data_IF_852678550287
#
_entry.id   IF_852678550287
#
_cell.length_a   1.000
_cell.length_b   1.000
_cell.length_c   1.000
_cell.angle_alpha   90.00
_cell.angle_beta   90.00
_cell.angle_gamma   90.00
#
_symmetry.space_group_name_H-M   'P 1'
#
loop_
_entity.id
_entity.type
_entity.pdbx_description
1 polymer ?
#
# COMPACT_ATOMS: atom_id res chain seq x y z
N UNK A 1 8.01 14.05 -0.28
CA UNK A 1 6.89 13.04 -0.58
C UNK A 1 6.33 13.16 -1.64
N UNK A 2 6.60 11.98 -2.26
CA UNK A 2 5.18 11.97 -3.61
C UNK A 2 5.85 11.26 -4.72
N UNK A 3 4.71 10.47 -5.58
CA UNK A 3 4.78 9.62 -6.19
C UNK A 3 5.36 10.20 -7.41
N UNK A 4 6.39 9.79 -8.59
CA UNK A 4 7.26 10.22 -9.15
C UNK A 4 7.20 9.31 -10.50
N UNK A 5 6.59 8.02 -10.68
CA UNK A 5 6.18 7.40 -11.36
C UNK A 5 4.82 7.30 -11.97
N UNK A 6 4.47 5.95 -11.12
CA UNK A 6 3.08 5.26 -11.04
C UNK A 6 2.63 4.96 -9.84
N UNK A 7 1.24 5.26 -9.41
CA UNK A 7 0.76 5.35 -8.41
C UNK A 7 -0.02 3.64 -8.39
N UNK A 8 0.15 2.58 -7.16
CA UNK A 8 -0.52 1.48 -6.96
C UNK A 8 -0.89 1.49 -5.75
N UNK A 9 -2.19 1.39 -5.54
CA UNK A 9 -2.45 0.58 -4.36
C UNK A 9 -2.39 -0.73 -4.32
N UNK A 10 -2.54 -1.58 -2.99
CA UNK A 10 -1.93 -3.02 -2.88
C UNK A 10 -2.35 -3.24 -1.76
N UNK A 11 -3.23 -4.07 -1.65
CA UNK A 11 -3.72 -4.99 -0.62
C UNK A 11 -3.47 -6.25 -0.43
N UNK A 12 -2.87 -6.70 0.27
CA UNK A 12 -2.85 -8.08 0.56
C UNK A 12 -3.14 -8.95 1.98
N UNK A 13 -3.82 -10.00 0.77
CA UNK A 13 -4.77 -10.57 2.27
C UNK A 13 -4.20 -12.16 1.85
N UNK A 14 -4.69 -13.04 3.31
CA UNK A 14 -4.08 -14.34 3.21
C UNK A 14 -5.41 -14.90 2.67
N UNK A 15 -4.67 -15.75 1.36
CA UNK A 15 -5.28 -16.62 0.13
C UNK A 15 -6.60 -17.53 0.97
N UNK A 16 -6.33 -17.69 2.20
CA UNK A 16 -6.72 -19.32 2.96
C UNK A 16 -7.80 -19.08 3.71
N UNK A 17 -8.05 -17.60 4.31
CA UNK A 17 -8.62 -16.86 5.67
C UNK A 17 -9.03 -15.92 5.06
N UNK A 18 -9.12 -15.53 3.89
CA UNK A 18 -9.47 -13.81 3.49
C UNK A 18 -9.31 -13.28 4.23
N UNK A 19 -8.08 -13.08 5.35
CA UNK A 19 -8.24 -11.70 6.39
C UNK A 19 -7.01 -10.84 5.91
N UNK A 20 -7.47 -9.24 5.53
CA UNK A 20 -6.55 -8.61 5.63
C UNK A 20 -5.26 -9.09 6.12
N UNK A 21 -4.33 -8.53 5.64
CA UNK A 21 -2.92 -9.16 6.10
C UNK A 21 -2.46 -7.14 6.53
N UNK A 22 -2.16 -6.61 5.26
CA UNK A 22 -1.22 -4.88 5.05
C UNK A 22 -1.83 -4.33 3.86
N UNK A 23 -1.93 -3.29 3.78
CA UNK A 23 -1.99 -2.07 2.78
C UNK A 23 -1.07 -1.11 2.33
N UNK A 24 -0.45 -0.68 0.95
CA UNK A 24 0.50 -0.28 0.91
C UNK A 24 0.49 1.07 -0.33
N UNK A 25 0.84 1.96 -0.06
CA UNK A 25 1.09 2.60 -1.67
C UNK A 25 2.40 2.70 -1.72
N UNK A 26 2.29 2.06 -3.40
CA UNK A 26 3.28 2.02 -4.36
C UNK A 26 3.75 2.52 -5.78
N UNK A 27 5.22 3.46 -5.89
CA UNK A 27 5.48 3.80 -6.82
C UNK A 27 6.04 2.95 -7.82
N UNK A 28 5.96 2.59 -8.53
CA UNK A 28 6.80 1.41 -9.38
C UNK A 28 5.84 1.81 -10.91
N UNK A 29 6.72 1.38 -12.07
CA UNK A 29 6.50 1.50 -13.81
C UNK A 29 5.43 0.67 -14.35
N UNK A 30 5.01 -0.45 -13.20
CA UNK A 30 3.96 -1.51 -13.93
C UNK A 30 3.49 -2.59 -12.43
N UNK A 31 2.95 -3.26 -12.83
CA UNK A 31 1.96 -4.20 -11.67
C UNK A 31 2.77 -5.08 -11.55
N UNK A 32 3.58 -5.76 -12.50
CA UNK A 32 5.10 -7.16 -12.00
C UNK A 32 5.72 -6.33 -10.92
N UNK A 33 6.44 -5.47 -11.39
CA UNK A 33 7.61 -4.44 -10.71
C UNK A 33 6.87 -4.33 -8.55
N UNK A 34 5.45 -3.55 -8.59
CA UNK A 34 4.64 -3.83 -7.55
C UNK A 34 4.61 -5.27 -6.62
N UNK A 35 4.39 -5.92 -7.30
CA UNK A 35 3.97 -7.36 -6.85
C UNK A 35 6.06 -8.07 -6.31
N UNK A 36 6.91 -8.19 -7.39
CA UNK A 36 7.75 -8.17 -6.76
C UNK A 36 8.64 -7.19 -5.46
N UNK A 37 8.14 -6.01 -5.23
CA UNK A 37 8.18 -5.14 -3.89
C UNK A 37 7.98 -5.43 -3.10
N UNK A 38 6.07 -5.97 -3.19
CA UNK A 38 5.38 -6.27 -1.63
C UNK A 38 5.92 -7.56 -1.18
N UNK A 39 6.20 -8.54 -2.23
CA UNK A 39 7.02 -10.13 -1.50
C UNK A 39 7.89 -9.72 -0.80
N UNK A 40 9.12 -8.72 -1.13
CA UNK A 40 10.04 -8.47 -0.91
C UNK A 40 9.90 -7.61 0.75
N UNK A 41 9.11 -6.73 0.39
CA UNK A 41 8.76 -6.08 1.54
C UNK A 41 8.28 -7.08 2.74
N UNK A 42 7.10 -7.56 2.50
CA UNK A 42 6.13 -8.27 3.19
C UNK A 42 6.91 -9.60 3.53
N UNK A 43 7.97 -10.20 3.18
CA UNK A 43 8.40 -11.16 3.28
C UNK A 43 7.59 -12.31 3.57
N UNK A 44 6.30 -12.59 2.87
CA UNK A 44 5.30 -13.44 2.23
C UNK A 44 5.70 -14.21 1.08
N UNK A 45 4.90 -15.56 1.31
CA UNK A 45 4.69 -16.36 0.29
C UNK A 45 3.67 -16.17 -0.49
N UNK A 46 4.33 -15.70 -1.87
CA UNK A 46 3.23 -15.67 -3.04
C UNK A 46 1.92 -16.79 -3.10
N UNK A 47 2.45 -18.15 -2.97
CA UNK A 47 1.56 -19.33 -3.15
C UNK A 47 0.53 -19.02 -1.65
N UNK A 48 0.45 -18.30 -0.47
CA UNK A 48 -0.28 -17.84 0.52
C UNK A 48 -1.02 -17.08 0.64
N UNK A 49 -0.35 -15.70 -0.26
CA UNK A 49 -1.21 -14.86 -0.24
C UNK A 49 -1.68 -13.83 -1.37
N UNK A 50 -2.88 -13.44 -1.35
CA UNK A 50 -3.29 -12.64 -3.15
C UNK A 50 -2.63 -11.25 -2.82
N UNK A 51 -2.27 -10.96 -3.80
CA UNK A 51 -2.07 -9.20 -3.81
C UNK A 51 -2.56 -8.86 -4.90
N UNK A 52 -3.54 -7.97 -4.14
CA UNK A 52 -4.75 -7.07 -5.09
C UNK A 52 -4.05 -6.27 -5.73
N UNK A 53 -3.73 -5.42 -6.86
CA UNK A 53 -3.26 -4.59 -7.18
C UNK A 53 -4.08 -3.38 -7.77
N UNK A 54 -4.30 -2.34 -7.76
CA UNK A 54 -5.14 -1.14 -8.30
C UNK A 54 -4.33 -0.13 -9.00
N UNK A 55 -3.76 0.47 -10.21
CA UNK A 55 -3.75 1.74 -10.25
C UNK A 55 -4.59 3.08 -10.00
N UNK A 56 -4.00 4.08 -9.33
CA UNK A 56 -4.42 4.89 -8.95
C UNK A 56 -3.53 6.10 -10.06
N UNK A 57 -4.82 7.59 -9.75
CA UNK A 57 -4.25 8.34 -10.33
C UNK A 57 -3.35 9.24 -9.11
N UNK A 58 -2.45 10.37 -9.49
CA UNK A 58 -1.61 10.98 -8.71
C UNK A 58 -1.67 11.83 -7.54
N UNK A 59 -3.19 11.93 -7.87
CA UNK A 59 -3.77 12.91 -7.26
C UNK A 59 -4.03 12.65 -6.30
N UNK A 60 -4.99 11.20 -6.24
CA UNK A 60 -5.45 10.74 -5.32
C UNK A 60 -4.27 9.81 -3.95
N UNK A 61 -3.33 9.68 -5.22
CA UNK A 61 -2.01 9.05 -4.29
C UNK A 61 -1.24 10.18 -3.31
N UNK A 62 -1.66 11.11 -3.89
CA UNK A 62 -0.86 12.59 -2.87
C UNK A 62 -1.69 12.94 -1.73
N UNK A 63 -3.09 12.71 -1.84
CA UNK A 63 -3.86 12.97 -1.29
C UNK A 63 -4.20 12.07 0.15
N UNK A 64 -4.04 10.66 -0.07
CA UNK A 64 -2.87 9.89 1.35
C UNK A 64 -1.61 10.33 1.91
N UNK A 65 -0.76 11.19 1.71
CA UNK A 65 0.33 11.52 2.43
C UNK A 65 -0.04 12.70 2.98
N UNK A 66 -1.57 13.39 3.12
CA UNK A 66 -2.19 14.88 3.21
C UNK A 66 -3.00 14.13 4.70
N UNK A 67 -3.58 13.02 4.19
CA UNK A 67 -4.36 12.11 5.51
C UNK A 67 -3.65 12.03 6.46
N UNK A 68 -4.73 12.17 7.49
CA UNK A 68 -4.52 12.40 8.94
C UNK A 68 -5.11 11.24 9.63
N UNK A 69 -5.00 10.72 10.94
CA UNK A 69 -5.75 9.69 11.95
C UNK A 69 -5.98 10.97 12.66
N UNK A 70 -7.44 10.74 13.59
CA UNK A 70 -8.17 11.48 14.58
C UNK A 70 -6.71 12.22 15.59
N UNK A 71 -5.96 11.59 15.97
CA UNK A 71 -5.11 12.52 16.91
C UNK A 71 -3.97 13.10 16.44
N UNK A 72 -3.75 13.06 14.71
CA UNK A 72 -2.89 13.82 14.11
C UNK A 72 -1.49 13.46 13.40
N UNK A 73 -1.59 12.09 13.56
CA UNK A 73 -0.61 11.23 13.00
C UNK A 73 -0.75 10.86 11.38
N UNK A 74 0.05 10.77 10.84
CA UNK A 74 0.07 10.42 9.42
C UNK A 74 -0.80 8.95 9.36
N UNK A 75 -1.73 8.37 8.36
CA UNK A 75 -2.41 7.36 7.91
C UNK A 75 -1.38 6.75 6.98
N UNK A 76 0.12 7.22 7.13
CA UNK A 76 0.75 6.60 6.06
C UNK A 76 2.22 6.17 7.02
N UNK A 77 2.88 4.98 6.74
CA UNK A 77 4.63 4.98 7.19
C UNK A 77 5.20 4.57 6.35
N UNK A 78 6.28 5.05 6.01
CA UNK A 78 7.41 5.30 4.98
C UNK A 78 8.08 4.05 5.47
N UNK A 79 7.61 2.59 4.18
CA UNK A 79 8.98 1.58 4.73
C UNK A 79 10.32 2.07 4.03
N UNK A 80 9.86 2.57 2.48
CA UNK A 80 11.07 2.56 2.09
C UNK A 80 10.97 4.03 0.80
N UNK A 81 11.75 5.18 0.98
CA UNK A 81 11.64 6.22 -0.25
C UNK A 81 12.20 5.90 -1.24
N UNK A 82 12.90 5.18 -1.25
CA UNK A 82 14.10 5.52 -2.71
C UNK A 82 13.45 4.79 -3.17
N UNK A 83 12.26 3.25 -2.50
CA UNK A 83 12.04 2.42 -3.77
C UNK A 83 10.71 2.80 -3.74
N UNK A 84 10.24 3.48 -3.58
CA UNK A 84 8.65 4.39 -3.43
C UNK A 84 7.53 3.61 -2.41
N UNK A 85 7.55 2.81 -1.42
CA UNK A 85 6.90 2.14 -0.92
C UNK A 85 6.31 2.63 0.64
N UNK A 86 4.94 2.82 0.68
CA UNK A 86 4.39 3.70 1.89
C UNK A 86 3.61 2.41 2.43
N UNK A 87 3.61 2.61 3.88
CA UNK A 87 2.43 1.43 4.48
C UNK A 87 1.31 2.03 4.77
N UNK A 88 0.15 1.69 4.55
CA UNK A 88 -1.64 2.58 4.96
C UNK A 88 -1.33 1.75 6.35
N UNK A 89 -1.85 2.97 7.27
CA UNK A 89 -1.97 2.98 8.56
C UNK A 89 -3.66 2.78 8.84
N UNK A 90 -4.15 1.30 8.92
CA UNK A 90 -5.62 1.57 9.42
C UNK A 90 -6.08 1.17 11.01
N UNK A 91 -6.70 2.48 11.36
CA UNK A 91 -6.93 2.97 12.54
C UNK A 91 -8.21 1.14 12.80
N UNK A 92 -8.46 1.05 14.21
CA UNK A 92 -9.35 0.42 14.45
C UNK A 92 -11.14 0.89 14.01
N UNK A 93 -11.34 1.79 13.66
CA UNK A 93 -12.81 1.88 12.50
C UNK A 93 -12.85 1.87 11.27
N UNK A 94 -12.04 0.51 10.63
CA UNK A 94 -11.66 0.22 9.37
C UNK A 94 -11.11 1.11 8.46
N UNK A 95 -11.27 0.42 6.93
CA UNK A 95 -10.40 1.35 5.48
C UNK A 95 -11.17 2.56 5.37
N UNK A 96 -10.26 3.79 5.38
CA UNK A 96 -11.30 4.95 4.87
C UNK A 96 -10.99 5.19 3.47
N UNK A 97 -11.14 4.17 2.95
CA UNK A 97 -10.98 4.10 1.37
C UNK A 97 -12.11 3.02 0.49
N UNK A 98 -12.83 2.58 1.42
CA UNK A 98 -14.03 1.62 1.29
C UNK A 98 -15.27 3.28 0.97
#
# INVERSE_FOLDING_TARGET
MGIKKRAYFVEVENKFTHQFYKGFLVDAEDEASVTQIIISVCAIDPLSYDIKISGVSMEKANSFFEDTLPNGDPKHKIIDEDIGVFEMVYNSMGNPYE
#
